data_IF_457377073059
#
_entry.id   IF_457377073059
#
_cell.length_a   1.000
_cell.length_b   1.000
_cell.length_c   1.000
_cell.angle_alpha   90.00
_cell.angle_beta   90.00
_cell.angle_gamma   90.00
#
_symmetry.space_group_name_H-M   'P 1'
#
loop_
_entity.id
_entity.type
_entity.pdbx_description
1 polymer ?
#
# COMPACT_ATOMS: atom_id res chain seq x y z
N UNK A 1 63.78 33.06 25.19
CA UNK A 1 61.32 32.93 25.85
C UNK A 1 61.27 32.88 24.21
N UNK A 2 61.14 31.00 24.27
CA UNK A 2 60.17 30.53 22.92
C UNK A 2 58.96 30.18 22.78
N UNK A 3 57.81 30.94 22.24
CA UNK A 3 57.15 31.35 21.98
C UNK A 3 56.30 30.12 21.36
N UNK A 4 55.51 28.85 21.92
CA UNK A 4 55.04 28.00 21.36
C UNK A 4 53.61 28.70 20.58
N UNK A 5 53.48 28.26 19.30
CA UNK A 5 52.25 29.21 18.61
C UNK A 5 51.27 27.18 18.69
N UNK A 6 50.06 28.00 19.37
CA UNK A 6 49.04 26.44 19.50
C UNK A 6 48.34 26.86 18.32
N UNK A 7 48.54 25.82 17.30
CA UNK A 7 47.50 26.10 16.51
C UNK A 7 45.91 25.23 16.60
N UNK A 8 45.08 25.59 16.86
CA UNK A 8 43.86 24.87 16.81
C UNK A 8 43.50 24.95 15.35
N UNK A 9 43.29 23.51 15.11
CA UNK A 9 42.25 23.26 14.13
C UNK A 9 40.71 23.08 14.04
N UNK A 10 40.06 23.91 13.46
CA UNK A 10 38.81 23.90 13.46
C UNK A 10 38.38 22.58 12.77
N UNK A 11 37.77 22.06 12.97
CA UNK A 11 37.20 20.72 12.34
C UNK A 11 35.86 20.94 11.95
N UNK A 12 35.35 21.57 11.04
CA UNK A 12 34.31 21.69 10.40
C UNK A 12 33.59 20.49 10.28
N UNK A 13 32.30 19.70 11.07
CA UNK A 13 31.82 18.68 10.63
C UNK A 13 30.64 19.31 10.02
N UNK A 14 30.66 18.88 8.83
CA UNK A 14 29.50 18.90 7.74
C UNK A 14 28.32 18.06 8.23
N UNK A 15 27.46 18.69 9.31
CA UNK A 15 26.15 17.97 9.46
C UNK A 15 25.45 18.32 8.00
N UNK A 16 25.23 16.71 7.33
CA UNK A 16 24.47 16.56 6.14
C UNK A 16 23.06 16.63 6.60
N UNK A 17 22.29 17.52 6.65
CA UNK A 17 21.25 17.89 7.21
C UNK A 17 20.50 16.87 5.52
N UNK A 18 19.75 15.66 6.08
CA UNK A 18 19.12 14.76 5.66
C UNK A 18 17.53 15.59 5.47
N UNK A 19 17.48 16.17 4.23
CA UNK A 19 16.12 16.61 3.60
C UNK A 19 15.36 15.59 3.39
N UNK A 20 14.50 15.85 4.79
CA UNK A 20 13.31 14.63 5.01
C UNK A 20 12.02 15.61 3.61
N UNK A 21 12.51 15.22 2.20
CA UNK A 21 11.44 15.47 1.46
C UNK A 21 10.31 15.42 2.22
N UNK A 22 9.08 16.48 2.43
CA UNK A 22 7.75 16.13 2.14
C UNK A 22 7.23 15.67 0.95
N UNK A 23 7.28 13.89 0.20
CA UNK A 23 7.42 13.25 -0.51
C UNK A 23 6.42 12.42 -0.36
N UNK A 24 5.17 11.90 -0.92
CA UNK A 24 3.77 10.70 -0.64
C UNK A 24 5.03 9.76 -0.71
N UNK A 25 4.32 8.74 -0.50
CA UNK A 25 5.13 7.40 -0.53
C UNK A 25 5.40 6.87 -1.51
N UNK A 26 5.15 7.35 -3.00
CA UNK A 26 5.67 7.04 -4.25
C UNK A 26 7.41 6.73 -4.34
N UNK A 27 7.77 5.99 -5.08
CA UNK A 27 9.47 5.92 -5.03
C UNK A 27 9.97 5.42 -3.80
N UNK A 28 9.09 5.25 -2.53
CA UNK A 28 9.66 4.48 -1.84
C UNK A 28 9.69 2.91 -1.39
N UNK A 29 10.19 2.12 -0.61
CA UNK A 29 10.00 1.17 -0.50
C UNK A 29 8.47 0.69 0.61
N UNK A 30 7.56 0.25 -0.23
CA UNK A 30 6.49 0.00 0.41
C UNK A 30 6.39 -0.75 1.66
N UNK A 31 5.90 -0.36 2.94
CA UNK A 31 5.81 -0.62 4.08
C UNK A 31 5.31 -2.13 4.17
N UNK A 32 6.40 -3.04 5.14
CA UNK A 32 5.85 -4.56 5.16
C UNK A 32 5.09 -4.59 5.98
N UNK A 33 4.04 -5.71 6.06
CA UNK A 33 2.90 -5.92 6.90
C UNK A 33 2.71 -7.25 6.64
N UNK A 34 2.37 -7.85 7.92
CA UNK A 34 1.59 -9.46 7.55
C UNK A 34 -0.30 -9.43 8.46
N UNK A 35 -1.36 -9.38 7.80
CA UNK A 35 -2.37 -9.50 8.56
C UNK A 35 -3.24 -10.79 7.95
N UNK A 36 -4.15 -11.37 8.81
CA UNK A 36 -5.01 -12.49 9.08
C UNK A 36 -6.12 -11.74 6.91
N UNK A 37 -6.25 -13.03 6.68
CA UNK A 37 -7.27 -13.09 5.45
C UNK A 37 -8.20 -13.54 6.25
N UNK A 38 -9.35 -13.59 4.81
CA UNK A 38 -11.14 -14.15 4.84
C UNK A 38 -11.10 -15.49 4.89
N UNK A 39 -9.38 -15.86 4.21
CA UNK A 39 -9.29 -17.64 4.19
C UNK A 39 -8.71 -18.26 5.59
N UNK A 40 -8.03 -17.12 6.67
CA UNK A 40 -7.85 -17.65 7.81
C UNK A 40 -6.31 -17.59 7.84
N UNK A 41 -5.74 -17.46 6.73
CA UNK A 41 -4.24 -17.85 6.51
C UNK A 41 -3.57 -15.81 6.58
N UNK A 42 -2.64 -16.24 7.26
CA UNK A 42 -1.82 -15.01 7.61
C UNK A 42 -1.15 -14.79 5.96
N UNK A 43 -1.30 -13.40 5.61
CA UNK A 43 -0.55 -13.11 4.12
C UNK A 43 0.41 -11.99 4.40
N UNK A 44 1.76 -11.84 3.92
CA UNK A 44 2.62 -10.98 4.27
C UNK A 44 3.08 -10.80 2.85
N UNK A 45 2.96 -8.90 2.75
CA UNK A 45 2.92 -8.10 1.65
C UNK A 45 4.91 -8.16 0.83
N UNK A 46 5.86 -8.45 1.75
CA UNK A 46 7.00 -9.46 1.23
C UNK A 46 6.98 -10.65 0.50
N UNK A 47 6.14 -11.11 0.43
CA UNK A 47 6.05 -12.66 0.04
C UNK A 47 5.57 -12.16 -1.51
N UNK A 48 5.38 -11.77 -2.13
CA UNK A 48 5.22 -11.28 -2.93
C UNK A 48 6.11 -10.57 -4.14
N UNK A 49 7.11 -10.47 -3.37
CA UNK A 49 8.33 -10.15 -4.60
C UNK A 49 8.61 -11.13 -5.46
N UNK A 50 8.84 -9.85 -6.81
CA UNK A 50 8.73 -10.58 -8.52
C UNK A 50 7.60 -10.41 -8.91
N UNK A 51 6.34 -9.93 -8.01
CA UNK A 51 5.20 -9.55 -8.70
C UNK A 51 4.54 -8.17 -8.81
N UNK A 52 3.74 -7.75 -9.21
CA UNK A 52 3.13 -6.54 -9.27
C UNK A 52 2.27 -6.71 -8.29
N UNK A 53 1.88 -5.81 -7.41
CA UNK A 53 1.24 -5.98 -5.96
C UNK A 53 -0.15 -4.61 -6.21
N UNK A 54 -0.83 -4.88 -6.21
CA UNK A 54 -2.11 -3.65 -5.85
C UNK A 54 -2.86 -4.13 -4.60
N UNK A 55 -2.48 -2.85 -3.74
CA UNK A 55 -2.97 -2.68 -1.63
C UNK A 55 -4.25 -1.79 -2.17
N UNK A 56 -5.55 -2.44 -1.92
CA UNK A 56 -7.01 -1.76 -2.01
C UNK A 56 -7.17 -1.35 -0.68
N UNK A 57 -7.18 -0.10 0.34
CA UNK A 57 -7.43 -0.42 0.95
C UNK A 57 -9.31 0.62 1.34
N UNK A 58 -9.97 -0.28 2.18
CA UNK A 58 -11.41 -0.16 2.09
C UNK A 58 -12.12 -0.77 3.03
N UNK A 59 -13.83 -0.26 3.21
CA UNK A 59 -14.81 -0.17 3.83
C UNK A 59 -15.96 -0.76 3.41
N UNK A 60 -16.38 -1.52 4.40
CA UNK A 60 -18.25 -1.86 3.96
C UNK A 60 -18.91 -0.38 4.14
N UNK A 61 -18.92 0.66 5.05
CA UNK A 61 -19.81 1.99 4.76
C UNK A 61 -19.08 2.77 3.30
N UNK A 62 -18.29 2.29 3.01
CA UNK A 62 -17.33 3.24 1.93
C UNK A 62 -18.16 2.84 -0.04
N UNK A 63 -18.79 4.00 -0.18
CA UNK A 63 -19.89 3.93 -1.02
C UNK A 63 -19.03 3.83 -2.17
N UNK A 64 -17.88 4.61 -2.89
CA UNK A 64 -16.67 4.25 -3.78
C UNK A 64 -16.36 3.10 -3.75
N UNK A 65 -15.75 2.36 -2.68
CA UNK A 65 -14.78 1.74 -2.69
C UNK A 65 -16.30 -0.16 -3.00
N UNK A 66 -17.24 0.08 -3.03
CA UNK A 66 -18.83 -1.13 -3.12
C UNK A 66 -18.35 -0.90 -5.02
N UNK A 67 -18.01 -0.25 -5.37
CA UNK A 67 -18.26 0.52 -6.80
C UNK A 67 -16.61 -0.12 -7.62
N UNK A 68 -16.07 -0.16 -6.90
CA UNK A 68 -14.75 -0.27 -7.62
C UNK A 68 -14.26 -1.74 -7.66
N UNK A 69 -14.65 -2.57 -6.47
CA UNK A 69 -13.94 -4.17 -6.35
C UNK A 69 -14.25 -4.79 -7.52
N UNK A 70 -15.69 -4.78 -7.69
CA UNK A 70 -16.12 -5.23 -9.22
C UNK A 70 -14.70 -5.77 -10.10
N UNK A 71 -14.47 -4.33 -10.48
CA UNK A 71 -13.46 -4.16 -11.19
C UNK A 71 -12.09 -4.80 -11.24
N UNK A 72 -12.20 -4.24 -9.60
CA UNK A 72 -10.35 -4.86 -9.21
C UNK A 72 -10.58 -6.39 -9.19
N UNK A 73 -11.73 -7.05 -9.06
CA UNK A 73 -12.38 -8.42 -8.75
C UNK A 73 -11.76 -9.26 -10.84
N UNK A 74 -12.15 -8.22 -11.94
CA UNK A 74 -12.01 -8.58 -13.14
C UNK A 74 -10.45 -8.12 -13.86
N UNK A 75 -9.77 -7.24 -12.84
CA UNK A 75 -8.40 -7.17 -13.00
C UNK A 75 -7.43 -8.43 -12.72
N UNK A 76 -7.53 -8.69 -11.41
CA UNK A 76 -6.99 -9.71 -10.30
C UNK A 76 -7.21 -11.12 -11.53
N UNK A 77 -8.63 -11.43 -11.87
CA UNK A 77 -8.60 -12.73 -12.34
C UNK A 77 -8.25 -12.96 -13.66
N UNK A 78 -8.05 -11.62 -14.20
CA UNK A 78 -7.53 -11.33 -15.52
C UNK A 78 -5.49 -11.66 -15.73
N UNK A 79 -4.90 -11.16 -14.32
CA UNK A 79 -3.98 -10.60 -14.64
C UNK A 79 -2.59 -11.90 -13.52
N UNK A 80 -3.64 -12.21 -12.57
CA UNK A 80 -2.91 -13.17 -11.44
C UNK A 80 -2.18 -13.81 -11.74
N UNK A 81 -2.32 -14.86 -13.29
CA UNK A 81 -1.50 -15.56 -13.38
C UNK A 81 0.12 -15.69 -13.61
N UNK A 82 -0.01 -14.28 -14.01
CA UNK A 82 0.85 -13.77 -15.14
C UNK A 82 1.70 -12.72 -14.05
N UNK A 83 2.12 -12.68 -13.01
CA UNK A 83 2.48 -12.10 -11.80
C UNK A 83 2.18 -10.32 -11.43
N UNK A 84 0.59 -10.76 -11.26
CA UNK A 84 -0.06 -9.60 -10.65
C UNK A 84 -0.80 -10.30 -9.41
N UNK A 85 -0.84 -9.52 -7.82
CA UNK A 85 -1.44 -9.83 -7.12
C UNK A 85 -2.28 -8.87 -6.88
N UNK A 86 -3.87 -8.56 -5.87
CA UNK A 86 -3.98 -7.83 -5.49
C UNK A 86 -4.57 -7.78 -3.80
N UNK A 87 -4.30 -7.17 -2.51
CA UNK A 87 -4.36 -7.68 -1.84
C UNK A 87 -5.69 -6.51 -1.34
N UNK A 88 -6.72 -6.57 -0.78
CA UNK A 88 -8.21 -6.24 -0.39
C UNK A 88 -8.08 -5.75 0.87
N UNK A 89 -7.05 -4.47 1.43
CA UNK A 89 -7.18 -4.20 2.79
C UNK A 89 -8.19 -3.68 3.42
N UNK A 90 -9.56 -4.46 4.24
CA UNK A 90 -10.26 -3.73 4.96
C UNK A 90 -10.08 -3.47 6.50
N UNK A 91 -10.86 -2.10 6.72
CA UNK A 91 -10.66 -1.45 7.75
C UNK A 91 -11.84 -1.13 8.72
N UNK A 92 -12.54 -2.06 8.83
CA UNK A 92 -14.07 -2.53 9.66
C UNK A 92 -13.23 -2.61 10.75
N UNK A 93 -13.75 -2.28 11.97
CA UNK A 93 -13.80 -2.74 12.98
C UNK A 93 -14.22 -4.28 13.45
N UNK A 94 -15.30 -4.59 12.37
CA UNK A 94 -15.80 -6.15 12.26
C UNK A 94 -16.02 -6.75 10.99
N UNK A 95 -14.78 -7.84 10.98
CA UNK A 95 -15.05 -8.65 9.48
C UNK A 95 -16.43 -8.87 9.31
N UNK A 96 -17.07 -8.91 10.00
CA UNK A 96 -18.13 -10.23 9.64
C UNK A 96 -19.02 -9.24 8.68
N UNK A 97 -19.25 -8.24 8.60
CA UNK A 97 -19.50 -7.28 7.72
C UNK A 97 -19.13 -7.26 6.29
N UNK A 98 -17.55 -6.96 6.59
CA UNK A 98 -16.97 -7.46 5.34
C UNK A 98 -16.90 -8.35 4.65
N UNK A 99 -16.80 -9.75 5.04
CA UNK A 99 -17.32 -11.17 4.99
C UNK A 99 -18.33 -11.37 4.09
N UNK A 100 -19.72 -10.94 4.84
CA UNK A 100 -21.10 -10.54 3.99
C UNK A 100 -20.91 -9.66 2.67
N UNK A 101 -20.22 -8.75 3.12
CA UNK A 101 -19.57 -7.70 1.51
C UNK A 101 -18.86 -8.37 0.12
N UNK A 102 -17.80 -8.83 0.58
CA UNK A 102 -17.12 -9.88 -0.46
C UNK A 102 -17.75 -11.34 -0.91
N UNK A 103 -18.75 -11.73 -0.08
CA UNK A 103 -19.38 -12.92 -0.63
C UNK A 103 -21.12 -12.57 -1.69
N UNK A 104 -21.31 -10.57 -0.79
CA UNK A 104 -22.65 -10.43 -2.16
C UNK A 104 -21.81 -9.53 -3.23
N UNK A 105 -20.69 -9.31 -3.10
CA UNK A 105 -20.10 -9.05 -4.53
C UNK A 105 -19.01 -10.03 -5.41
N UNK A 106 -19.42 -10.71 -5.09
CA UNK A 106 -18.65 -12.11 -5.48
C UNK A 106 -16.96 -11.93 -5.72
N UNK A 107 -16.53 -11.16 -4.68
CA UNK A 107 -14.97 -10.89 -4.58
C UNK A 107 -13.82 -12.19 -4.22
N UNK A 108 -12.87 -12.71 -5.61
CA UNK A 108 -12.24 -13.71 -5.59
C UNK A 108 -10.77 -13.41 -4.88
N UNK A 109 -10.33 -11.96 -4.92
CA UNK A 109 -9.18 -11.32 -4.31
C UNK A 109 -8.61 -11.91 -3.36
N UNK A 110 -7.57 -11.70 -2.46
CA UNK A 110 -7.11 -11.94 -1.44
C UNK A 110 -7.68 -11.11 -0.32
N UNK A 111 -8.84 -10.88 0.81
CA UNK A 111 -9.04 -10.02 1.69
C UNK A 111 -8.54 -10.23 2.69
N UNK A 112 -7.95 -9.07 3.67
CA UNK A 112 -7.35 -8.56 5.00
C UNK A 112 -7.71 -7.85 5.74
N UNK A 113 -7.83 -8.35 7.16
CA UNK A 113 -8.59 -7.96 7.92
C UNK A 113 -7.39 -6.95 8.72
N UNK A 114 -7.43 -5.83 8.99
CA UNK A 114 -6.95 -4.44 9.44
C UNK A 114 -7.88 -3.71 10.24
N UNK A 115 -8.46 -4.81 11.34
CA UNK A 115 -9.63 -4.12 12.33
C UNK A 115 -8.68 -3.27 13.36
N UNK A 116 -7.19 -2.94 13.73
CA UNK A 116 -6.15 -2.14 14.33
C UNK A 116 -6.56 -1.27 13.76
N UNK A 117 -6.09 -0.95 12.25
CA UNK A 117 -5.40 -0.03 11.59
C UNK A 117 -4.59 0.36 11.78
N UNK A 118 -3.07 -0.35 11.85
CA UNK A 118 -1.78 -0.26 12.15
C UNK A 118 -1.43 -0.42 10.56
N UNK A 119 -1.85 -1.19 9.81
CA UNK A 119 -1.15 -1.39 8.00
C UNK A 119 -2.04 0.28 7.77
N UNK A 120 -3.32 0.21 7.69
CA UNK A 120 -3.65 1.92 7.30
C UNK A 120 -3.19 2.77 8.12
N UNK A 121 -2.69 3.36 9.01
CA UNK A 121 -2.21 4.08 9.41
C UNK A 121 -0.57 4.00 8.48
N UNK A 122 -0.49 3.31 8.65
CA UNK A 122 1.37 2.91 7.90
C UNK A 122 1.37 3.45 6.72
N UNK A 123 0.00 3.17 5.77
CA UNK A 123 0.13 3.85 4.45
C UNK A 123 -0.87 5.34 4.51
N UNK A 124 -0.38 5.98 5.55
CA UNK A 124 -1.19 7.24 5.66
C UNK A 124 -2.56 7.15 5.04
N UNK A 125 -3.49 6.16 5.42
CA UNK A 125 -4.73 5.93 4.85
C UNK A 125 -5.90 6.89 5.21
N UNK A 126 -6.04 7.99 5.01
CA UNK A 126 -7.01 9.35 5.53
C UNK A 126 -8.02 9.60 4.72
N UNK A 127 -8.54 8.41 3.36
CA UNK A 127 -9.50 8.59 2.83
C UNK A 127 -9.53 7.25 2.10
N UNK A 128 -11.29 6.60 1.67
CA UNK A 128 -11.48 5.24 1.31
C UNK A 128 -11.87 5.57 0.27
N UNK A 129 -11.75 5.12 -1.28
CA UNK A 129 -10.94 3.99 -1.02
C UNK A 129 -8.87 4.66 -1.33
N UNK A 130 -8.46 3.90 -0.52
CA UNK A 130 -6.53 4.34 -1.04
C UNK A 130 -5.97 2.86 -1.81
N UNK A 131 -5.78 3.28 -3.34
CA UNK A 131 -5.06 2.23 -3.96
C UNK A 131 -3.35 2.40 -3.61
N UNK A 132 -2.46 1.33 -4.02
CA UNK A 132 -1.11 2.09 -3.63
C UNK A 132 -0.68 0.92 -4.84
N UNK A 133 -0.28 0.90 -5.76
CA UNK A 133 0.67 -0.55 -6.64
C UNK A 133 1.98 -0.25 -6.46
N UNK A 134 2.62 -1.58 -6.36
CA UNK A 134 3.90 -1.75 -5.72
C UNK A 134 4.42 -2.47 -6.66
N UNK A 135 5.81 -2.17 -7.13
CA UNK A 135 6.56 -2.92 -8.28
C UNK A 135 7.36 -4.26 -8.04
N UNK A 136 7.59 -4.86 -8.54
CA UNK A 136 7.86 -5.95 -8.40
C UNK A 136 9.47 -6.43 -7.39
N UNK A 137 9.98 -4.89 -7.58
CA UNK A 137 11.05 -4.96 -6.53
C UNK A 137 10.76 -4.49 -4.90
N UNK A 138 9.43 -4.51 -4.89
CA UNK A 138 8.68 -3.71 -3.73
C UNK A 138 8.94 -2.01 -3.21
N UNK A 139 8.72 -1.10 -4.19
CA UNK A 139 8.88 -0.13 -4.40
C UNK A 139 7.54 0.43 -4.52
N UNK A 140 6.93 1.18 -3.89
CA UNK A 140 5.20 2.26 -4.18
C UNK A 140 5.57 3.26 -5.95
N UNK A 141 5.00 2.28 -6.70
CA UNK A 141 4.99 3.72 -7.75
C UNK A 141 3.86 3.88 -8.08
N UNK A 142 2.45 4.17 -7.41
CA UNK A 142 1.41 4.89 -7.61
C UNK A 142 0.48 4.80 -6.77
N UNK A 143 0.09 5.57 -6.23
CA UNK A 143 -0.95 6.07 -5.22
C UNK A 143 -2.18 7.11 -5.56
N UNK A 144 -3.10 6.28 -5.10
CA UNK A 144 -4.68 7.06 -5.75
C UNK A 144 -5.59 7.00 -4.81
N UNK A 145 -6.03 7.86 -4.14
CA UNK A 145 -6.69 8.61 -3.52
C UNK A 145 -7.99 8.84 -4.10
N UNK A 146 -9.21 8.36 -3.57
CA UNK A 146 -10.97 8.01 -3.89
C UNK A 146 -10.62 7.14 -5.10
N UNK A 147 -12.21 6.71 -5.71
CA UNK A 147 -12.33 6.05 -7.37
C UNK A 147 -13.28 6.61 -7.85
N UNK A 148 -12.76 7.13 -9.23
CA UNK A 148 -13.85 7.75 -10.10
C UNK A 148 -14.36 6.41 -11.30
N UNK A 149 -15.24 6.66 -12.03
CA UNK A 149 -15.34 5.66 -13.18
C UNK A 149 -13.79 6.39 -14.20
N UNK A 150 -13.62 4.93 -14.87
CA UNK A 150 -12.30 5.19 -15.49
C UNK A 150 -11.04 4.94 -15.14
N UNK A 151 -10.93 4.72 -13.58
CA UNK A 151 -9.40 4.82 -12.89
C UNK A 151 -9.38 3.00 -13.00
N UNK A 152 -10.04 2.14 -13.66
CA UNK A 152 -9.16 0.91 -13.36
C UNK A 152 -8.65 0.71 -15.15
N UNK A 153 -8.77 1.64 -16.14
CA UNK A 153 -8.37 1.66 -17.16
C UNK A 153 -6.78 2.58 -16.60
N UNK A 154 -7.11 3.18 -15.81
CA UNK A 154 -5.41 3.65 -14.96
C UNK A 154 -4.74 2.67 -14.35
N UNK A 155 -5.16 1.76 -13.20
CA UNK A 155 -4.71 0.80 -12.98
C UNK A 155 -4.37 -0.26 -14.23
N UNK A 156 -4.89 -0.68 -15.02
CA UNK A 156 -4.59 -1.49 -16.12
C UNK A 156 -2.94 -1.38 -17.23
N UNK A 157 -3.37 0.20 -17.06
CA UNK A 157 -1.99 0.99 -17.53
C UNK A 157 -0.63 0.57 -16.89
N UNK A 158 -0.88 1.13 -15.38
CA UNK A 158 0.11 0.84 -14.40
C UNK A 158 0.55 -0.78 -14.02
N UNK A 159 -0.56 -1.49 -14.28
CA UNK A 159 0.28 -3.01 -13.67
C UNK A 159 0.56 -3.87 -14.50
N UNK A 160 0.83 -3.29 -15.98
CA UNK A 160 1.80 -4.41 -16.94
C UNK A 160 2.86 -3.86 -17.07
#
# INVERSE_FOLDING_TARGET
MKLKKLLIALVFGVFAASSLAAGGMEGQPAPDFALKSSTGENMRLSEYRGDVVMINFWATWCGPCRQEMPLLDELYSRYQRVGFNLLGVNIDDDSGRAMDMIEDLGVNFPVLFDARKEVSELYDVSAMPVTVIVDREGTVRYVHHGYKPGYEDIYLDQIR
#
